data_IF_753218135359
#
_entry.id   IF_753218135359
#
_cell.length_a   1.000
_cell.length_b   1.000
_cell.length_c   1.000
_cell.angle_alpha   90.00
_cell.angle_beta   90.00
_cell.angle_gamma   90.00
#
_symmetry.space_group_name_H-M   'P 1'
#
loop_
_entity.id
_entity.type
_entity.pdbx_description
1 polymer ?
#
# COMPACT_ATOMS: atom_id res chain seq x y z
N UNK A 1 23.93 -15.03 -1.93
CA UNK A 1 22.78 -14.19 -2.52
C UNK A 1 22.50 -13.23 -1.85
N UNK A 2 21.97 -11.74 -2.56
CA UNK A 2 22.25 -10.30 -2.56
C UNK A 2 21.11 -9.89 -1.44
N UNK A 3 21.58 -9.18 -0.90
CA UNK A 3 20.27 -8.58 0.32
C UNK A 3 19.15 -7.91 -0.17
N UNK A 4 19.36 -7.39 -1.41
CA UNK A 4 18.34 -6.76 -2.15
C UNK A 4 17.20 -7.81 -3.18
N UNK A 5 16.24 -7.89 -3.51
CA UNK A 5 15.54 -8.48 -5.04
C UNK A 5 16.18 -8.23 -6.01
N UNK A 6 16.55 -9.21 -6.64
CA UNK A 6 16.81 -8.59 -8.03
C UNK A 6 15.26 -8.46 -9.10
N UNK A 7 15.40 -6.69 -9.84
CA UNK A 7 13.90 -7.31 -10.59
C UNK A 7 13.93 -7.18 -11.86
N UNK A 8 12.93 -7.94 -12.37
CA UNK A 8 12.51 -8.82 -13.78
C UNK A 8 12.76 -7.85 -14.88
N UNK A 9 12.36 -6.17 -14.29
CA UNK A 9 12.37 -5.45 -15.18
C UNK A 9 13.24 -4.55 -14.32
N UNK A 10 13.45 -3.22 -15.06
CA UNK A 10 13.80 -1.79 -14.61
C UNK A 10 12.66 -1.18 -14.07
N UNK A 11 13.30 -0.50 -12.94
CA UNK A 11 11.80 0.44 -12.22
C UNK A 11 12.98 2.18 -11.75
N UNK A 12 12.01 2.95 -12.16
CA UNK A 12 12.74 4.08 -11.61
C UNK A 12 11.76 4.23 -10.42
N UNK A 13 11.35 3.52 -9.48
CA UNK A 13 10.54 4.05 -8.43
C UNK A 13 11.38 2.94 -7.02
N UNK A 14 11.77 1.72 -7.97
CA UNK A 14 12.58 1.05 -6.62
C UNK A 14 14.35 1.23 -6.96
N UNK A 15 14.79 2.34 -6.73
CA UNK A 15 16.04 2.24 -6.11
C UNK A 15 16.77 1.31 -5.26
N UNK A 16 18.20 0.82 -4.92
CA UNK A 16 18.48 0.57 -3.98
C UNK A 16 17.82 0.55 -3.02
N UNK A 17 17.86 2.20 -2.66
CA UNK A 17 17.49 2.47 -1.23
C UNK A 17 16.41 2.53 -1.15
N UNK A 18 15.40 2.67 -1.77
CA UNK A 18 14.33 1.91 -1.86
C UNK A 18 13.34 0.59 -1.35
N UNK A 19 14.38 -0.36 -1.98
CA UNK A 19 14.39 -1.79 -1.88
C UNK A 19 15.25 -1.85 -0.09
N UNK A 20 16.00 -1.44 0.43
CA UNK A 20 16.51 -1.34 1.63
C UNK A 20 15.69 -0.90 2.62
N UNK A 21 14.82 0.16 2.37
CA UNK A 21 13.55 0.83 3.62
C UNK A 21 12.72 -0.24 3.39
N UNK A 22 12.14 -0.66 2.33
CA UNK A 22 11.43 -2.03 2.12
C UNK A 22 11.75 -3.30 3.17
N UNK A 23 12.77 -3.53 2.43
CA UNK A 23 12.96 -5.12 2.64
C UNK A 23 12.82 -5.83 4.25
N UNK A 24 12.73 -4.90 5.26
CA UNK A 24 11.37 -5.09 6.23
C UNK A 24 10.22 -5.98 6.61
N UNK A 25 9.24 -5.14 5.36
CA UNK A 25 7.95 -5.38 5.53
C UNK A 25 7.81 -6.69 3.54
N UNK A 26 8.65 -6.83 3.53
CA UNK A 26 8.89 -7.38 1.60
C UNK A 26 8.26 -9.13 2.59
N UNK A 27 7.72 -10.35 2.01
CA UNK A 27 7.70 -11.03 2.19
C UNK A 27 8.43 -12.06 1.95
N UNK A 28 9.13 -13.10 2.66
CA UNK A 28 10.32 -13.83 2.16
C UNK A 28 10.42 -14.48 0.76
N UNK A 29 9.62 -14.76 0.23
CA UNK A 29 9.38 -15.12 -0.87
C UNK A 29 9.98 -13.55 -2.09
N UNK A 30 9.92 -12.55 -1.84
CA UNK A 30 10.19 -11.63 -2.63
C UNK A 30 11.94 -11.88 -2.71
N UNK A 31 12.26 -11.94 -1.68
CA UNK A 31 13.72 -12.33 -1.04
C UNK A 31 14.95 -12.46 -2.89
N UNK A 32 13.84 -13.68 -3.66
CA UNK A 32 14.04 -14.32 -4.94
C UNK A 32 14.16 -13.35 -6.17
N UNK A 33 13.66 -12.62 -5.82
CA UNK A 33 13.21 -11.41 -6.93
C UNK A 33 11.75 -10.80 -6.95
N UNK A 34 11.48 -9.61 -7.46
CA UNK A 34 10.25 -9.14 -8.16
C UNK A 34 9.81 -9.16 -9.45
N UNK A 35 9.00 -9.93 -9.45
CA UNK A 35 8.32 -9.93 -11.07
C UNK A 35 7.31 -8.56 -11.16
N UNK A 36 7.95 -7.50 -11.97
CA UNK A 36 6.60 -6.56 -12.48
C UNK A 36 5.75 -7.25 -13.19
N UNK A 37 4.70 -7.35 -12.95
CA UNK A 37 2.90 -7.65 -13.47
C UNK A 37 2.67 -6.65 -14.53
N UNK A 38 2.94 -5.38 -13.74
CA UNK A 38 2.20 -3.91 -15.01
C UNK A 38 2.99 -2.91 -14.49
N UNK A 39 2.97 -2.22 -15.04
CA UNK A 39 3.40 -0.43 -15.78
C UNK A 39 2.43 0.79 -16.55
N UNK A 40 2.55 1.29 -16.11
CA UNK A 40 1.24 2.18 -16.42
C UNK A 40 2.39 2.50 -18.10
N UNK A 41 3.90 2.86 -17.95
CA UNK A 41 4.47 3.59 -18.87
C UNK A 41 4.33 2.32 -20.29
N UNK A 42 4.51 0.90 -19.93
CA UNK A 42 4.43 0.16 -20.95
C UNK A 42 3.48 -0.37 -21.55
N UNK A 43 2.50 -0.69 -20.38
CA UNK A 43 1.10 -1.50 -20.78
C UNK A 43 -0.27 -0.68 -20.61
N UNK A 44 0.05 0.53 -21.05
CA UNK A 44 -1.20 1.51 -20.87
C UNK A 44 -1.41 2.47 -19.89
N UNK A 45 -2.28 3.11 -19.17
CA UNK A 45 -2.92 3.54 -18.41
C UNK A 45 -4.24 3.33 -17.94
N UNK A 46 -5.49 2.70 -18.50
CA UNK A 46 -6.34 2.27 -18.50
C UNK A 46 -6.61 1.36 -17.10
N UNK A 47 -7.12 1.30 -16.06
CA UNK A 47 -7.73 0.61 -14.83
C UNK A 47 -7.77 -0.64 -15.34
N UNK A 48 -8.82 -0.83 -16.54
CA UNK A 48 -9.13 -2.23 -16.95
C UNK A 48 -7.54 -2.88 -17.22
N UNK A 49 -6.26 -2.32 -17.58
CA UNK A 49 -5.06 -2.51 -17.87
C UNK A 49 -4.39 -3.40 -16.74
N UNK A 50 -4.21 -2.54 -15.94
CA UNK A 50 -4.00 -3.08 -14.72
C UNK A 50 -4.59 -4.04 -13.93
N UNK A 51 -6.76 -3.94 -14.02
CA UNK A 51 -6.54 -5.34 -13.46
C UNK A 51 -6.59 -6.63 -14.31
N UNK A 52 -6.33 -6.73 -15.63
CA UNK A 52 -6.07 -7.73 -17.01
C UNK A 52 -4.55 -8.65 -16.10
N UNK A 53 -3.95 -7.30 -15.43
CA UNK A 53 -2.47 -8.45 -15.21
C UNK A 53 -2.63 -8.38 -13.68
N UNK A 54 -3.55 -8.17 -12.62
CA UNK A 54 -3.05 -8.65 -11.76
C UNK A 54 -4.27 -9.33 -10.86
N UNK A 55 -5.31 -9.38 -11.45
CA UNK A 55 -6.44 -10.46 -11.03
C UNK A 55 -6.23 -11.72 -11.62
N UNK A 56 -6.36 -12.20 -10.76
CA UNK A 56 -6.01 -14.02 -10.47
C UNK A 56 -4.08 -13.99 -10.48
N UNK A 57 -3.76 -13.31 -10.26
CA UNK A 57 -2.24 -13.80 -9.70
C UNK A 57 -2.24 -13.48 -8.09
N UNK A 58 -1.62 -15.33 -7.49
CA UNK A 58 -1.68 -15.68 -6.32
C UNK A 58 -1.18 -15.71 -5.72
N UNK A 59 0.01 -14.09 -5.26
CA UNK A 59 1.29 -13.74 -4.39
C UNK A 59 0.88 -12.76 -3.93
N UNK A 60 1.54 -12.14 -2.79
CA UNK A 60 1.66 -11.01 -2.75
C UNK A 60 2.13 -9.99 -3.57
N UNK A 61 1.64 -8.71 -3.64
CA UNK A 61 2.09 -7.60 -4.65
C UNK A 61 2.65 -6.44 -4.49
N UNK A 62 3.30 -5.98 -4.79
CA UNK A 62 3.92 -4.44 -4.45
C UNK A 62 3.56 -3.62 -5.32
N UNK A 63 2.72 -2.75 -5.54
CA UNK A 63 2.06 -1.43 -5.70
C UNK A 63 3.07 -0.26 -5.32
N UNK A 64 3.12 0.47 -6.59
CA UNK A 64 4.27 1.62 -6.83
C UNK A 64 3.71 2.90 -7.52
N UNK A 65 3.47 4.02 -6.96
CA UNK A 65 2.86 4.85 -7.76
C UNK A 65 3.56 6.42 -7.47
N UNK A 66 3.97 7.24 -8.42
CA UNK A 66 4.54 8.20 -8.35
C UNK A 66 3.37 9.08 -8.67
N UNK A 67 3.35 11.02 -8.69
CA UNK A 67 2.80 11.77 -9.04
C UNK A 67 4.29 12.85 -10.24
N UNK A 68 3.50 14.04 -10.29
CA UNK A 68 4.03 14.60 -11.15
C UNK A 68 4.91 15.57 -10.51
N UNK A 69 5.23 15.63 -9.12
CA UNK A 69 5.61 16.41 -8.13
C UNK A 69 6.97 15.70 -7.70
N UNK A 70 6.68 14.23 -8.22
CA UNK A 70 8.18 13.27 -8.09
C UNK A 70 7.74 12.94 -6.54
N UNK A 71 6.40 12.47 -5.69
CA UNK A 71 6.07 12.17 -4.46
C UNK A 71 6.00 10.64 -4.89
N UNK A 72 6.48 9.42 -4.41
CA UNK A 72 6.30 8.35 -4.53
C UNK A 72 5.50 7.50 -3.61
N UNK A 73 4.45 6.87 -3.18
CA UNK A 73 4.35 5.66 -2.32
C UNK A 73 3.51 4.39 -2.93
N UNK A 74 2.96 3.69 -2.50
CA UNK A 74 2.92 2.49 -2.71
C UNK A 74 2.09 1.43 -1.66
N UNK A 75 1.90 0.67 -1.75
CA UNK A 75 1.03 -0.60 -0.63
C UNK A 75 2.03 -1.94 -1.43
N UNK A 76 2.11 -2.46 -0.51
CA UNK A 76 2.28 -3.93 0.00
C UNK A 76 0.85 -4.39 0.24
N UNK A 77 0.51 -5.68 -0.63
CA UNK A 77 -0.78 -6.41 -0.81
C UNK A 77 -0.17 -7.98 -0.13
N UNK A 78 -0.97 -8.89 0.90
CA UNK A 78 -0.44 -10.23 0.63
C UNK A 78 -1.67 -11.01 0.55
N UNK A 79 -2.79 -10.59 0.00
CA UNK A 79 -4.15 -10.78 -0.50
C UNK A 79 -3.88 -10.93 -2.06
N UNK A 80 -4.96 -11.76 -2.79
CA UNK A 80 -4.89 -11.86 -3.95
C UNK A 80 -5.46 -10.83 -5.00
N UNK A 81 -5.82 -10.50 -5.55
CA UNK A 81 -6.71 -9.53 -6.30
C UNK A 81 -7.79 -9.77 -6.99
N UNK A 82 -9.15 -9.80 -6.50
CA UNK A 82 -10.13 -10.45 -6.79
C UNK A 82 -11.08 -9.18 -7.50
N UNK A 83 -11.57 -9.22 -8.72
CA UNK A 83 -12.77 -8.62 -9.25
C UNK A 83 -14.16 -8.70 -8.32
N UNK A 84 -14.57 -7.73 -7.14
CA UNK A 84 -15.72 -7.96 -6.47
C UNK A 84 -16.02 -6.69 -5.85
N UNK A 85 -17.41 -6.69 -5.88
CA UNK A 85 -18.02 -5.71 -5.39
C UNK A 85 -17.74 -5.20 -4.15
N UNK A 86 -16.90 -5.93 -3.21
CA UNK A 86 -16.95 -5.71 -1.85
C UNK A 86 -15.36 -5.60 -1.09
N UNK A 87 -14.98 -4.71 0.00
CA UNK A 87 -13.50 -4.84 0.69
C UNK A 87 -13.06 -5.83 0.34
N UNK A 88 -11.43 -5.99 -0.31
CA UNK A 88 -11.06 -6.86 0.28
C UNK A 88 -9.44 -6.66 0.65
N UNK A 89 -8.54 -7.39 1.24
CA UNK A 89 -7.31 -7.25 1.58
C UNK A 89 -7.34 -7.92 2.80
N UNK A 90 -6.03 -8.29 3.30
CA UNK A 90 -5.56 -8.46 5.05
C UNK A 90 -4.94 -7.27 5.71
N UNK A 91 -4.75 -8.04 7.05
CA UNK A 91 -4.35 -6.74 7.86
C UNK A 91 -3.04 -6.95 7.79
N UNK A 92 -2.79 -7.33 7.07
CA UNK A 92 -0.63 -7.34 7.13
C UNK A 92 -0.77 -6.42 5.52
N UNK A 93 -1.40 -5.75 4.95
CA UNK A 93 -1.22 -4.94 4.29
C UNK A 93 -0.39 -3.54 4.55
N UNK A 94 0.04 -3.31 3.97
CA UNK A 94 1.38 -2.13 4.25
C UNK A 94 1.15 -0.96 3.19
N UNK A 95 1.10 0.53 3.55
CA UNK A 95 0.99 0.84 2.93
C UNK A 95 2.09 1.92 3.20
N UNK A 96 3.09 2.75 2.14
CA UNK A 96 4.02 3.32 2.47
C UNK A 96 4.35 4.55 1.90
N UNK A 97 4.79 5.53 1.81
CA UNK A 97 5.21 6.42 1.41
C UNK A 97 7.23 6.41 1.18
N UNK A 98 7.23 6.87 0.01
CA UNK A 98 9.37 6.50 -0.37
C UNK A 98 9.79 7.87 -0.36
N UNK A 99 8.84 9.04 -1.09
CA UNK A 99 9.45 10.08 -1.22
C UNK A 99 8.44 11.44 -0.82
N UNK A 100 8.17 11.94 0.32
CA UNK A 100 9.60 12.49 0.42
C UNK A 100 10.47 12.19 1.16
N UNK A 101 9.43 11.07 2.12
CA UNK A 101 10.19 10.76 3.53
C UNK A 101 9.67 9.53 3.55
N UNK A 102 10.18 8.63 4.38
CA UNK A 102 9.79 7.27 3.99
C UNK A 102 9.26 7.21 5.53
N UNK A 103 7.81 6.71 5.20
CA UNK A 103 6.99 6.05 6.42
C UNK A 103 6.36 4.66 5.94
N UNK A 104 6.26 4.16 6.44
CA UNK A 104 5.09 2.95 6.31
C UNK A 104 4.08 2.32 7.68
N UNK A 105 3.41 1.84 7.43
CA UNK A 105 1.99 1.36 8.28
C UNK A 105 1.23 0.40 7.95
N UNK A 106 1.31 -0.17 9.23
CA UNK A 106 0.39 -1.66 8.60
C UNK A 106 -1.07 -1.15 9.04
N UNK A 107 -2.38 -1.55 9.17
CA UNK A 107 -3.33 -1.52 9.15
C UNK A 107 -2.76 -2.71 10.92
N UNK A 108 -3.45 -1.58 12.47
CA UNK A 108 -3.81 -2.45 13.50
C UNK A 108 -4.66 -3.43 13.68
N UNK A 109 -4.17 -5.23 13.96
CA UNK A 109 -4.87 -6.07 13.95
C UNK A 109 -5.85 -5.33 15.57
N UNK A 110 -7.43 -5.43 15.07
CA UNK A 110 -8.17 -5.32 15.81
C UNK A 110 -8.36 -6.20 16.73
N UNK A 111 -7.34 -6.53 17.53
CA UNK A 111 -7.59 -7.99 18.30
C UNK A 111 -6.95 -7.71 19.83
N UNK A 112 -7.24 -6.03 20.17
CA UNK A 112 -7.38 -5.34 21.85
C UNK A 112 -8.87 -6.11 22.49
N UNK A 113 -8.49 -6.84 23.69
CA UNK A 113 -10.23 -7.08 25.25
C UNK A 113 -9.80 -5.90 24.98
N UNK A 114 -10.43 -5.27 24.94
CA UNK A 114 -10.87 -3.80 25.43
C UNK A 114 -11.54 -2.81 24.32
N UNK A 115 -12.26 -1.62 25.05
CA UNK A 115 -13.28 -0.79 24.48
C UNK A 115 -12.51 -0.34 23.05
N UNK A 116 -12.91 -0.49 22.03
CA UNK A 116 -12.48 0.37 20.92
C UNK A 116 -12.06 1.90 21.70
N UNK A 117 -10.28 2.41 21.10
CA UNK A 117 -10.53 3.66 20.97
C UNK A 117 -11.35 4.33 20.79
N UNK A 118 -11.95 5.50 21.52
CA UNK A 118 -13.09 6.23 21.51
C UNK A 118 -13.01 6.94 20.08
N UNK A 119 -11.70 7.01 19.52
CA UNK A 119 -12.11 7.73 18.18
C UNK A 119 -11.40 6.60 17.29
N UNK A 120 -12.53 6.18 15.89
CA UNK A 120 -11.67 5.98 14.78
C UNK A 120 -12.13 6.83 13.22
N UNK A 121 -11.20 7.70 13.07
CA UNK A 121 -11.51 8.06 11.59
C UNK A 121 -11.58 7.26 10.94
N UNK A 122 -13.12 7.33 9.86
CA UNK A 122 -13.49 6.50 8.99
C UNK A 122 -13.67 7.95 7.79
N UNK A 123 -13.67 7.55 6.33
CA UNK A 123 -14.16 8.45 5.86
C UNK A 123 -15.30 8.63 5.29
N UNK A 124 -16.28 9.21 5.88
CA UNK A 124 -17.86 9.92 5.72
C UNK A 124 -18.40 9.81 3.92
N UNK A 125 -18.72 8.54 3.65
CA UNK A 125 -19.37 8.65 2.30
C UNK A 125 -20.63 10.06 2.26
N UNK A 126 -20.82 10.71 3.43
CA UNK A 126 -21.97 12.01 3.58
C UNK A 126 -21.10 13.35 3.91
N UNK A 127 -22.18 14.43 4.04
CA UNK A 127 -21.07 15.44 4.79
C UNK A 127 -21.31 15.31 6.11
N UNK A 128 -20.03 16.05 6.44
CA UNK A 128 -18.94 15.65 7.59
C UNK A 128 -20.15 16.53 8.53
N UNK A 129 -20.44 15.49 9.90
CA UNK A 129 -21.86 16.01 10.69
C UNK A 129 -20.57 17.69 11.21
N UNK A 130 -21.20 18.27 11.48
CA UNK A 130 -21.20 19.60 12.01
C UNK A 130 -19.93 19.70 13.27
N UNK A 131 -19.05 20.29 13.49
CA UNK A 131 -18.17 20.02 14.19
C UNK A 131 -18.37 19.97 15.43
N UNK A 132 -18.28 18.71 16.65
CA UNK A 132 -18.65 18.99 18.13
C UNK A 132 -18.59 20.83 18.48
N UNK A 133 -19.74 21.07 19.27
CA UNK A 133 -19.43 22.27 19.88
C UNK A 133 -17.63 22.49 20.48
N UNK A 134 -17.47 23.71 20.06
CA UNK A 134 -16.07 24.11 20.80
C UNK A 134 -15.97 23.50 22.81
N UNK A 135 -15.41 21.97 22.71
CA UNK A 135 -15.07 21.59 24.14
C UNK A 135 -13.99 22.76 25.00
N UNK A 136 -14.59 23.54 25.42
CA UNK A 136 -14.34 24.69 25.75
C UNK A 136 -12.58 24.70 26.56
N UNK A 137 -12.02 25.77 26.09
CA UNK A 137 -10.24 25.55 26.61
C UNK A 137 -10.15 25.10 28.22
N UNK A 138 -9.26 23.91 27.66
CA UNK A 138 -8.86 22.80 29.12
C UNK A 138 -8.31 23.83 30.02
N UNK A 139 -8.69 23.56 31.40
CA UNK A 139 -7.68 23.86 32.28
C UNK A 139 -6.47 23.95 31.99
#
# INVERSE_FOLDING_TARGET
AGLLPVLSAPSGLLSPEALYLLAPWLPGAARGGLERLYSSRSDGHSFNRLCHHVVGYRGPTLLLFSDTLGRAAGLLSRADWRDSGAFQGDADAVIFTLAPRFSAVRARPQDRPGPAPPWAYLCSTGPLPPPPPAVGRWP
#
